data_IF_892840754290
#
_entry.id   IF_892840754290
#
_cell.length_a   1.000
_cell.length_b   1.000
_cell.length_c   1.000
_cell.angle_alpha   90.00
_cell.angle_beta   90.00
_cell.angle_gamma   90.00
#
_symmetry.space_group_name_H-M   'P 1'
#
loop_
_entity.id
_entity.type
_entity.pdbx_description
1 polymer ?
#
# COMPACT_ATOMS: atom_id res chain seq x y z
N UNK A 1 -26.48 -8.99 17.10
CA UNK A 1 -26.75 -8.31 15.86
C UNK A 1 -25.54 -7.81 15.74
N UNK A 2 -24.28 -8.28 14.45
CA UNK A 2 -22.83 -8.00 14.20
C UNK A 2 -23.33 -6.25 13.84
N UNK A 3 -22.26 -5.57 13.78
CA UNK A 3 -22.45 -4.31 13.09
C UNK A 3 -22.48 -4.50 11.79
N UNK A 4 -23.32 -3.81 10.92
CA UNK A 4 -22.88 -4.02 9.08
C UNK A 4 -21.55 -3.80 9.14
N UNK A 5 -21.16 -4.66 8.51
CA UNK A 5 -19.53 -4.67 7.98
C UNK A 5 -19.33 -3.64 7.03
N UNK A 6 -18.23 -2.45 6.97
CA UNK A 6 -18.32 -1.59 6.29
C UNK A 6 -18.38 -1.74 5.00
N UNK A 7 -18.90 -1.57 3.80
CA UNK A 7 -19.07 -2.27 2.70
C UNK A 7 -18.63 -1.12 1.54
N UNK A 8 -17.51 -1.88 0.70
CA UNK A 8 -17.16 -1.30 -0.28
C UNK A 8 -18.07 -0.32 -1.32
N UNK A 9 -17.66 0.87 -1.58
CA UNK A 9 -18.94 1.11 -2.91
C UNK A 9 -18.15 2.20 -3.67
N UNK A 10 -19.08 2.32 -4.64
CA UNK A 10 -18.36 3.35 -5.81
C UNK A 10 -19.19 4.67 -5.84
N UNK A 11 -18.38 5.33 -5.50
CA UNK A 11 -19.40 7.25 -6.11
C UNK A 11 -19.37 7.39 -7.51
N UNK A 12 -20.39 7.94 -7.99
CA UNK A 12 -20.79 8.16 -9.24
C UNK A 12 -20.31 9.58 -9.42
N UNK A 13 -20.40 10.65 -10.46
CA UNK A 13 -20.24 11.87 -10.88
C UNK A 13 -21.20 12.96 -10.50
N UNK A 14 -22.26 12.16 -10.07
CA UNK A 14 -23.41 12.98 -9.46
C UNK A 14 -23.39 12.85 -7.96
N UNK A 15 -22.52 12.06 -7.46
CA UNK A 15 -22.04 11.83 -5.78
C UNK A 15 -22.80 10.41 -5.46
N UNK A 16 -24.26 9.71 -5.95
CA UNK A 16 -24.60 8.59 -6.02
C UNK A 16 -23.64 7.50 -5.42
N UNK A 17 -23.68 6.70 -4.70
CA UNK A 17 -23.31 5.89 -4.01
C UNK A 17 -23.68 4.51 -4.18
N UNK A 18 -22.74 3.56 -5.19
CA UNK A 18 -23.19 2.38 -5.30
C UNK A 18 -22.46 0.94 -4.80
N UNK A 19 -22.85 0.56 -3.71
CA UNK A 19 -22.35 -0.60 -3.12
C UNK A 19 -22.13 -1.77 -3.62
N UNK A 20 -21.13 -2.03 -3.32
CA UNK A 20 -20.32 -3.65 -4.12
C UNK A 20 -20.03 -4.86 -3.67
N UNK A 21 -20.74 -6.03 -4.06
CA UNK A 21 -20.63 -7.18 -3.74
C UNK A 21 -19.66 -7.96 -4.18
N UNK A 22 -19.04 -8.74 -4.22
CA UNK A 22 -18.29 -9.45 -5.08
C UNK A 22 -18.78 -10.06 -6.69
N UNK A 23 -18.39 -9.94 -7.30
CA UNK A 23 -18.83 -9.89 -8.81
C UNK A 23 -19.65 -8.82 -8.98
N UNK A 24 -20.15 -7.78 -8.44
CA UNK A 24 -20.56 -6.62 -9.25
C UNK A 24 -20.21 -6.08 -10.67
N UNK A 25 -21.23 -6.30 -11.44
CA UNK A 25 -21.03 -6.07 -12.83
C UNK A 25 -21.15 -4.61 -13.08
N UNK A 26 -20.86 -4.13 -13.80
CA UNK A 26 -21.09 -2.53 -14.72
C UNK A 26 -21.14 -2.56 -15.84
N UNK A 27 -22.28 -2.09 -16.47
CA UNK A 27 -22.56 -1.87 -17.94
C UNK A 27 -23.79 -1.34 -18.53
N UNK A 28 -24.35 -0.94 -19.50
CA UNK A 28 -25.27 -0.65 -19.93
C UNK A 28 -26.73 -1.63 -19.87
N UNK A 29 -26.81 -2.81 -19.50
CA UNK A 29 -27.76 -4.00 -19.93
C UNK A 29 -28.27 -3.62 -17.85
N UNK A 30 -29.79 -3.99 -18.46
CA UNK A 30 -30.51 -3.64 -17.05
C UNK A 30 -29.98 -4.96 -15.86
N UNK A 31 -29.49 -5.98 -15.96
CA UNK A 31 -28.81 -6.93 -15.63
C UNK A 31 -27.76 -6.18 -14.63
N UNK A 32 -27.39 -5.72 -14.71
CA UNK A 32 -25.93 -5.46 -14.53
C UNK A 32 -26.17 -4.87 -12.78
N UNK A 33 -25.28 -4.83 -12.05
CA UNK A 33 -25.57 -4.54 -10.69
C UNK A 33 -25.49 -2.72 -10.63
N UNK A 34 -24.40 -2.08 -11.62
CA UNK A 34 -24.46 -0.90 -11.68
C UNK A 34 -24.85 -0.43 -13.45
N UNK A 35 -25.37 -0.19 -13.38
CA UNK A 35 -26.23 0.50 -15.07
C UNK A 35 -26.16 1.82 -15.39
N UNK A 36 -25.04 1.49 -16.67
CA UNK A 36 -25.01 3.10 -17.18
C UNK A 36 -25.44 3.31 -18.44
N UNK A 37 -26.67 4.43 -18.42
CA UNK A 37 -27.48 4.76 -19.46
C UNK A 37 -26.75 5.03 -21.06
N UNK A 38 -25.58 4.57 -21.21
CA UNK A 38 -25.03 5.32 -22.05
C UNK A 38 -24.24 4.13 -23.25
N UNK A 39 -24.64 4.68 -24.89
CA UNK A 39 -24.41 4.02 -25.73
C UNK A 39 -22.46 3.36 -25.90
N UNK A 40 -21.80 4.81 -25.07
CA UNK A 40 -19.97 3.95 -25.11
C UNK A 40 -20.10 2.87 -23.90
N UNK A 41 -21.08 2.28 -23.39
CA UNK A 41 -20.51 1.35 -21.92
C UNK A 41 -21.32 0.04 -23.03
N UNK A 42 -20.50 -0.86 -23.28
CA UNK A 42 -21.25 -2.11 -23.42
C UNK A 42 -22.26 -2.81 -22.42
N UNK A 43 -22.92 -4.24 -22.97
CA UNK A 43 -23.90 -4.35 -22.20
C UNK A 43 -23.47 -5.13 -20.65
N UNK A 44 -22.23 -5.75 -20.73
CA UNK A 44 -21.83 -6.17 -19.67
C UNK A 44 -20.38 -5.22 -20.21
N UNK A 45 -19.84 -4.35 -19.25
CA UNK A 45 -18.70 -3.60 -19.80
C UNK A 45 -17.33 -3.99 -18.91
N UNK A 46 -17.38 -4.16 -17.67
CA UNK A 46 -16.16 -4.49 -16.26
C UNK A 46 -17.32 -5.17 -15.09
N UNK A 47 -16.16 -5.95 -14.56
CA UNK A 47 -16.77 -6.46 -13.50
C UNK A 47 -15.40 -6.19 -12.24
N UNK A 48 -16.08 -6.01 -11.16
CA UNK A 48 -15.16 -6.21 -9.70
C UNK A 48 -15.55 -7.34 -9.12
N UNK A 49 -14.46 -8.03 -8.62
CA UNK A 49 -13.99 -9.06 -8.02
C UNK A 49 -13.50 -9.08 -7.00
N UNK A 50 -13.86 -9.38 -5.80
CA UNK A 50 -13.24 -9.56 -4.25
C UNK A 50 -12.58 -11.05 -4.05
N UNK A 51 -11.08 -10.96 -3.94
CA UNK A 51 -9.98 -12.09 -3.62
C UNK A 51 -9.78 -11.47 -2.19
N UNK A 52 -10.03 -12.44 -1.32
CA UNK A 52 -9.82 -11.99 0.33
C UNK A 52 -10.20 -10.52 0.06
N UNK A 53 -9.08 -9.69 1.17
CA UNK A 53 -9.51 -8.88 1.23
C UNK A 53 -9.09 -7.51 0.27
N UNK A 54 -8.77 -8.24 -0.98
CA UNK A 54 -8.54 -6.77 -2.18
C UNK A 54 -9.31 -7.06 -3.11
N UNK A 55 -10.05 -5.94 -3.93
CA UNK A 55 -10.84 -5.67 -4.54
C UNK A 55 -9.84 -5.59 -6.43
N UNK A 56 -10.51 -6.36 -7.62
CA UNK A 56 -9.84 -6.36 -8.71
C UNK A 56 -10.93 -5.76 -9.54
N UNK A 57 -10.26 -5.10 -10.25
CA UNK A 57 -11.57 -4.64 -11.65
C UNK A 57 -10.93 -5.30 -12.92
N UNK A 58 -11.95 -6.13 -13.46
CA UNK A 58 -11.73 -6.66 -14.68
C UNK A 58 -12.73 -6.14 -16.08
N UNK A 59 -12.04 -5.94 -17.45
CA UNK A 59 -12.99 -5.49 -18.49
C UNK A 59 -13.18 -7.06 -19.58
N UNK A 60 -14.86 -6.85 -19.34
CA UNK A 60 -15.11 -8.32 -19.66
C UNK A 60 -15.19 -7.82 -21.47
N UNK A 61 -13.78 -7.46 -22.19
CA UNK A 61 -13.91 -7.49 -24.08
C UNK A 61 -15.05 -6.16 -23.82
N UNK A 62 -14.79 -5.21 -23.64
CA UNK A 62 -15.57 -3.99 -23.71
C UNK A 62 -15.12 -3.09 -25.31
N UNK A 63 -15.86 -2.25 -26.03
CA UNK A 63 -15.62 -2.18 -26.93
C UNK A 63 -14.74 -0.68 -26.97
N UNK A 64 -14.87 -0.41 -25.51
CA UNK A 64 -13.93 1.17 -25.58
C UNK A 64 -13.04 1.34 -24.44
N UNK A 65 -12.97 0.11 -23.56
CA UNK A 65 -12.16 -0.04 -22.62
C UNK A 65 -12.61 0.34 -21.24
N UNK A 66 -12.00 -0.38 -20.05
CA UNK A 66 -11.82 0.07 -18.85
C UNK A 66 -10.11 0.60 -18.58
N UNK A 67 -10.52 1.89 -17.58
CA UNK A 67 -9.36 2.64 -17.37
C UNK A 67 -9.30 2.56 -15.80
N UNK A 68 -8.08 3.09 -14.95
CA UNK A 68 -7.77 3.00 -13.92
C UNK A 68 -7.06 3.80 -13.61
N UNK A 69 -7.27 4.70 -13.05
CA UNK A 69 -6.62 6.04 -12.61
C UNK A 69 -5.70 6.81 -14.27
N UNK A 70 -6.41 6.96 -15.02
CA UNK A 70 -6.97 7.41 -16.43
C UNK A 70 -5.83 6.08 -17.36
N UNK A 71 -5.26 5.29 -16.87
CA UNK A 71 -4.75 4.30 -17.53
C UNK A 71 -5.38 3.14 -17.94
N UNK A 72 -5.53 2.73 -19.17
CA UNK A 72 -6.42 1.47 -19.59
C UNK A 72 -5.73 0.36 -19.07
N UNK A 73 -6.81 -0.49 -18.34
CA UNK A 73 -6.58 -2.07 -18.25
C UNK A 73 -6.63 -2.99 -19.33
N UNK A 74 -5.48 -3.47 -19.38
CA UNK A 74 -5.42 -4.66 -20.15
C UNK A 74 -5.31 -6.50 -20.00
N UNK A 75 -5.24 -6.40 -18.34
CA UNK A 75 -5.90 -7.75 -17.71
C UNK A 75 -6.45 -7.03 -15.98
N UNK A 76 -6.97 -7.63 -15.23
CA UNK A 76 -7.32 -7.76 -14.13
C UNK A 76 -6.40 -6.97 -13.36
N UNK A 77 -6.79 -5.59 -12.69
CA UNK A 77 -6.17 -4.90 -11.65
C UNK A 77 -6.44 -4.64 -10.53
N UNK A 78 -5.52 -4.63 -9.80
CA UNK A 78 -6.16 -4.60 -8.36
C UNK A 78 -6.32 -3.03 -8.28
N UNK A 79 -7.81 -3.11 -7.43
CA UNK A 79 -8.68 -1.05 -7.24
C UNK A 79 -8.11 -1.17 -5.29
N UNK A 80 -7.56 0.07 -5.30
CA UNK A 80 -7.97 0.83 -3.67
C UNK A 80 -8.35 2.23 -3.72
N UNK A 81 -8.52 2.01 -2.17
CA UNK A 81 -9.38 3.43 -1.74
C UNK A 81 -8.91 4.72 -2.32
N UNK A 82 -9.98 5.26 -2.69
CA UNK A 82 -9.55 6.36 -3.60
C UNK A 82 -9.08 6.52 -5.05
N UNK A 83 -9.12 5.33 -5.92
CA UNK A 83 -8.75 5.15 -7.11
C UNK A 83 -10.26 5.26 -8.13
N UNK A 84 -9.49 6.21 -9.11
CA UNK A 84 -10.30 6.19 -10.41
C UNK A 84 -10.63 5.57 -11.13
N UNK A 85 -12.30 4.79 -11.57
CA UNK A 85 -12.43 3.84 -12.52
C UNK A 85 -13.28 4.28 -13.83
N UNK A 86 -12.71 4.58 -14.95
CA UNK A 86 -13.60 5.32 -15.94
C UNK A 86 -14.45 4.03 -16.48
N UNK A 87 -15.50 4.11 -16.79
CA UNK A 87 -16.06 3.24 -17.86
C UNK A 87 -16.70 4.30 -18.81
N UNK A 88 -16.59 3.47 -20.37
CA UNK A 88 -17.72 5.34 -21.44
C UNK A 88 -17.28 6.53 -21.25
N UNK A 89 -18.06 6.74 -20.46
CA UNK A 89 -18.16 8.57 -20.45
C UNK A 89 -18.70 8.95 -18.93
N UNK A 90 -18.94 7.81 -18.15
CA UNK A 90 -18.40 7.73 -16.35
C UNK A 90 -16.94 7.59 -15.75
N UNK A 91 -16.83 8.35 -14.63
CA UNK A 91 -15.46 7.87 -13.65
C UNK A 91 -16.03 8.16 -12.61
N UNK A 92 -15.83 6.95 -11.65
CA UNK A 92 -16.60 6.20 -10.26
C UNK A 92 -14.95 6.76 -9.62
N UNK A 93 -15.32 6.89 -8.40
CA UNK A 93 -14.17 7.03 -7.31
C UNK A 93 -14.70 5.50 -6.80
N UNK A 94 -13.61 4.61 -6.13
CA UNK A 94 -13.83 3.40 -5.51
C UNK A 94 -13.08 3.81 -4.00
N UNK A 95 -14.46 3.35 -3.45
CA UNK A 95 -14.10 3.71 -1.31
C UNK A 95 -14.14 2.38 -0.92
N UNK A 96 -13.05 2.40 -0.34
CA UNK A 96 -12.96 0.84 0.39
C UNK A 96 -12.85 0.79 1.81
N UNK A 97 -13.67 1.23 2.80
CA UNK A 97 -13.56 1.76 4.36
C UNK A 97 -12.86 0.93 5.12
N UNK A 98 -12.75 -1.06 4.63
CA UNK A 98 -11.92 -1.94 5.16
C UNK A 98 -10.71 -1.47 4.65
N UNK A 99 -10.06 -0.65 3.67
CA UNK A 99 -8.57 -0.11 3.37
C UNK A 99 -8.28 0.51 4.36
N UNK A 100 -9.28 1.40 4.71
CA UNK A 100 -8.72 2.70 5.96
C UNK A 100 -8.53 1.98 7.31
N UNK A 101 -8.94 0.55 7.40
CA UNK A 101 -8.23 -0.21 8.72
C UNK A 101 -7.36 -1.26 8.17
N UNK A 102 -6.76 -1.61 6.74
CA UNK A 102 -5.97 -1.66 6.79
C UNK A 102 -4.72 -1.88 5.44
N UNK A 103 -4.68 0.07 5.34
CA UNK A 103 -3.59 0.70 5.05
C UNK A 103 -2.26 0.61 6.01
N UNK A 104 -2.07 -0.79 6.26
CA UNK A 104 -0.42 -0.76 6.05
C UNK A 104 -0.02 -1.81 4.70
N UNK A 105 -0.05 -0.58 3.72
CA UNK A 105 1.06 -0.57 2.41
C UNK A 105 2.36 -0.67 2.72
N UNK A 106 2.77 -1.28 3.81
CA UNK A 106 4.09 -1.40 4.06
C UNK A 106 4.30 -2.59 3.59
N UNK A 107 5.59 -2.72 3.01
CA UNK A 107 6.21 -3.86 2.13
C UNK A 107 6.40 -4.89 3.38
N UNK A 108 6.03 -6.37 3.24
CA UNK A 108 6.08 -7.52 4.55
C UNK A 108 7.57 -7.29 4.55
N UNK A 109 8.08 -7.21 5.41
CA UNK A 109 9.50 -7.15 6.10
C UNK A 109 9.29 -8.10 7.28
N UNK A 110 9.94 -9.40 7.01
CA UNK A 110 10.05 -10.61 7.74
C UNK A 110 11.71 -9.95 8.50
N UNK A 111 11.59 -9.99 9.83
CA UNK A 111 13.55 -10.01 10.29
C UNK A 111 13.32 -11.30 11.18
N UNK A 112 14.24 -12.55 10.61
CA UNK A 112 14.55 -12.99 11.40
C UNK A 112 16.29 -13.14 12.20
N UNK A 113 15.69 -12.70 13.23
CA UNK A 113 16.80 -12.05 13.91
C UNK A 113 17.86 -13.48 14.53
N UNK A 114 17.22 -14.90 14.68
CA UNK A 114 17.88 -16.03 15.23
C UNK A 114 18.90 -16.65 14.48
N UNK A 115 18.47 -16.63 12.69
CA UNK A 115 19.26 -16.84 11.47
C UNK A 115 19.52 -15.83 11.06
N UNK A 116 19.69 -14.31 11.33
CA UNK A 116 20.42 -13.18 10.94
C UNK A 116 19.82 -12.90 9.34
N UNK A 117 18.35 -13.57 8.74
CA UNK A 117 17.71 -13.03 7.63
C UNK A 117 16.83 -11.88 7.44
N UNK A 118 16.81 -11.44 6.74
CA UNK A 118 15.72 -10.47 6.37
C UNK A 118 15.40 -10.41 4.85
N UNK A 119 13.77 -10.63 5.05
CA UNK A 119 13.16 -10.62 3.56
C UNK A 119 12.37 -9.09 3.48
N UNK A 120 11.83 -8.72 2.12
CA UNK A 120 10.80 -8.04 1.76
C UNK A 120 10.17 -8.41 0.96
N UNK A 121 8.67 -8.57 1.24
CA UNK A 121 8.26 -9.11 0.10
C UNK A 121 8.02 -10.49 -0.44
N UNK A 122 8.99 -11.19 0.63
CA UNK A 122 9.20 -12.66 0.72
C UNK A 122 10.37 -12.71 0.45
N UNK A 123 11.09 -11.76 -0.47
CA UNK A 123 12.54 -11.81 -0.68
C UNK A 123 13.44 -11.63 -0.21
N UNK A 124 14.86 -12.37 -0.02
CA UNK A 124 15.66 -12.03 1.13
C UNK A 124 16.83 -11.23 0.63
N UNK A 125 16.86 -10.18 1.12
CA UNK A 125 17.71 -9.12 1.05
C UNK A 125 19.46 -8.82 2.08
N UNK A 126 20.16 -8.31 1.14
CA UNK A 126 21.40 -8.96 1.63
C UNK A 126 21.80 -7.31 2.61
N UNK A 127 21.74 -7.33 3.66
CA UNK A 127 22.42 -6.37 4.05
C UNK A 127 23.93 -6.39 4.96
N UNK A 128 24.65 -5.14 4.43
CA UNK A 128 25.77 -4.61 5.98
C UNK A 128 25.52 -5.33 7.47
N UNK A 129 26.52 -5.18 7.64
CA UNK A 129 26.57 -5.72 9.22
C UNK A 129 25.64 -4.83 10.12
N UNK A 130 26.02 -3.17 9.62
CA UNK A 130 25.75 -1.98 10.47
C UNK A 130 23.86 -1.98 9.91
N UNK A 131 23.91 -2.22 8.48
CA UNK A 131 22.89 -2.14 8.75
C UNK A 131 21.54 -2.70 9.29
N UNK A 132 22.07 -4.02 9.20
CA UNK A 132 21.42 -5.17 9.74
C UNK A 132 20.92 -4.61 11.21
N UNK A 133 22.32 -4.40 12.35
CA UNK A 133 21.78 -4.29 13.67
C UNK A 133 21.06 -3.09 13.72
N UNK A 134 20.96 -1.99 12.27
CA UNK A 134 19.96 -0.80 12.53
C UNK A 134 18.68 -1.13 12.40
N UNK A 135 18.07 -1.94 11.60
CA UNK A 135 17.45 -2.94 11.06
C UNK A 135 16.55 -3.38 12.55
N UNK A 136 17.55 -4.79 12.67
CA UNK A 136 17.07 -5.56 13.91
C UNK A 136 16.69 -4.55 15.46
N UNK A 137 17.25 -3.52 15.26
CA UNK A 137 17.66 -2.54 16.54
C UNK A 137 15.77 -1.68 16.76
N UNK A 138 15.36 -1.30 15.38
CA UNK A 138 14.61 -0.94 15.24
C UNK A 138 12.82 -1.65 14.77
N UNK A 139 13.34 -3.06 14.65
CA UNK A 139 12.57 -3.73 14.23
C UNK A 139 11.80 -4.74 15.80
N UNK A 140 13.03 -4.39 16.48
CA UNK A 140 12.27 -4.86 18.29
C UNK A 140 11.61 -3.73 18.86
N UNK A 141 11.91 -2.49 18.07
CA UNK A 141 11.50 -1.31 18.79
C UNK A 141 10.04 -0.80 18.06
N UNK A 142 9.77 -1.40 17.18
CA UNK A 142 8.83 -1.41 16.10
C UNK A 142 7.39 -0.55 16.54
N UNK A 143 7.21 0.51 15.78
CA UNK A 143 6.04 1.32 16.12
C UNK A 143 6.14 2.50 17.33
N UNK A 144 7.47 2.19 18.12
CA UNK A 144 8.40 3.13 18.72
C UNK A 144 9.13 4.46 18.03
N UNK A 145 9.18 5.35 18.26
CA UNK A 145 10.16 6.36 17.75
C UNK A 145 11.62 6.22 18.49
N UNK A 146 12.53 6.15 17.54
CA UNK A 146 13.74 5.79 18.24
C UNK A 146 15.09 6.97 17.98
N UNK A 147 14.79 7.48 19.23
CA UNK A 147 16.12 8.79 18.88
C UNK A 147 17.47 8.41 17.83
N UNK A 148 18.07 9.24 17.54
CA UNK A 148 19.39 9.33 16.96
C UNK A 148 20.46 8.78 18.04
N UNK A 149 20.39 9.54 18.73
CA UNK A 149 21.26 8.88 20.27
C UNK A 149 21.17 7.16 21.22
N UNK A 150 19.59 6.87 20.66
CA UNK A 150 19.58 5.67 21.03
C UNK A 150 19.89 4.44 19.94
N UNK A 151 19.54 5.09 18.71
CA UNK A 151 20.22 4.23 17.54
C UNK A 151 21.87 3.88 17.21
N UNK A 152 22.24 5.18 17.90
CA UNK A 152 24.20 5.61 17.95
C UNK A 152 24.20 4.23 18.60
N UNK A 153 23.92 4.49 20.33
CA UNK A 153 24.70 3.28 21.36
C UNK A 153 24.51 1.85 20.88
N UNK A 154 23.44 1.62 19.84
CA UNK A 154 22.49 0.49 19.75
C UNK A 154 23.45 0.18 18.45
N UNK A 155 23.97 0.75 17.46
CA UNK A 155 24.58 0.55 16.09
C UNK A 155 26.52 0.26 16.58
N UNK A 156 26.89 1.38 16.84
CA UNK A 156 27.86 2.07 17.44
C UNK A 156 28.76 1.83 18.65
N UNK A 157 29.06 0.59 19.78
CA UNK A 157 29.55 0.87 20.64
C UNK A 157 30.63 1.72 20.80
N UNK A 158 31.17 2.56 20.21
CA UNK A 158 32.08 3.63 19.75
C UNK A 158 31.46 4.87 20.17
N UNK A 159 29.96 4.86 20.42
CA UNK A 159 29.19 6.22 19.94
C UNK A 159 29.46 7.01 21.24
N UNK A 160 29.74 6.46 22.12
CA UNK A 160 30.12 7.05 23.67
C UNK A 160 31.20 7.71 23.45
N UNK A 161 32.27 7.24 22.38
CA UNK A 161 33.46 7.98 22.58
C UNK A 161 33.24 9.01 22.04
N UNK A 162 32.89 9.44 21.58
CA UNK A 162 32.49 10.91 20.90
C UNK A 162 32.56 11.17 19.59
N UNK A 163 33.43 10.06 18.49
CA UNK A 163 33.60 9.97 16.92
C UNK A 163 32.55 9.60 16.24
N UNK A 164 31.22 9.60 17.09
CA UNK A 164 30.20 9.22 15.74
C UNK A 164 29.04 9.98 16.00
N UNK A 165 28.68 11.12 14.81
CA UNK A 165 27.81 11.90 14.49
C UNK A 165 26.75 11.47 14.04
N UNK A 166 25.63 12.47 13.92
CA UNK A 166 24.34 12.58 13.54
C UNK A 166 24.42 11.96 11.92
N UNK A 167 25.06 12.57 11.08
CA UNK A 167 25.06 12.24 9.61
C UNK A 167 25.73 10.99 9.42
N UNK A 168 26.52 10.17 10.45
CA UNK A 168 26.61 8.67 10.10
C UNK A 168 25.19 7.72 10.19
N UNK A 169 24.33 7.91 11.10
CA UNK A 169 23.26 7.33 11.25
C UNK A 169 22.30 7.98 9.86
N UNK A 170 22.18 8.99 9.76
CA UNK A 170 21.36 9.40 8.70
C UNK A 170 21.78 9.12 7.40
N UNK A 171 23.13 8.89 7.16
CA UNK A 171 23.53 7.79 5.66
C UNK A 171 23.16 6.63 6.22
N UNK A 172 23.40 5.71 7.49
CA UNK A 172 22.93 4.27 7.36
C UNK A 172 21.13 3.97 7.12
N UNK A 173 20.94 5.11 7.65
CA UNK A 173 18.99 4.82 7.19
C UNK A 173 18.94 5.10 6.03
N UNK A 174 19.34 6.05 5.49
CA UNK A 174 19.54 6.65 3.07
C UNK A 174 19.85 4.84 2.94
N UNK A 175 20.89 4.42 3.44
CA UNK A 175 21.21 2.94 2.71
C UNK A 175 20.42 1.80 3.23
N UNK A 176 19.72 1.82 4.08
CA UNK A 176 18.73 0.73 4.95
C UNK A 176 17.56 1.26 4.11
N UNK A 177 16.74 2.12 3.91
CA UNK A 177 15.79 2.70 2.75
C UNK A 177 15.79 2.11 1.67
N UNK A 178 17.19 2.22 0.91
CA UNK A 178 17.28 1.74 -0.83
C UNK A 178 17.76 0.39 -0.69
N UNK A 179 17.49 -0.47 0.35
CA UNK A 179 17.09 -2.29 1.07
C UNK A 179 15.90 -2.70 0.88
N UNK A 180 15.10 -1.57 1.86
CA UNK A 180 13.93 -2.58 2.19
C UNK A 180 12.21 -1.25 1.84
N UNK A 181 12.50 -0.14 1.12
CA UNK A 181 11.71 0.48 0.57
C UNK A 181 11.34 -0.02 -1.19
N UNK A 182 10.00 0.58 -1.63
CA UNK A 182 10.15 0.19 -2.60
C UNK A 182 10.80 1.66 -3.84
N UNK A 183 10.27 2.56 -2.83
CA UNK A 183 10.62 4.25 -2.75
C UNK A 183 11.56 4.71 -1.78
N UNK A 184 12.57 4.82 -1.84
CA UNK A 184 13.84 5.06 -1.02
C UNK A 184 13.13 6.61 -0.43
N UNK A 185 12.47 7.52 -1.89
CA UNK A 185 12.71 9.03 -1.44
C UNK A 185 11.42 8.96 -0.89
N UNK A 186 10.15 8.47 -0.80
CA UNK A 186 9.29 8.40 0.02
C UNK A 186 8.71 7.34 0.86
N UNK A 187 9.68 6.95 2.13
CA UNK A 187 9.87 5.58 2.94
C UNK A 187 8.18 5.43 3.37
N UNK A 188 7.87 4.04 3.36
CA UNK A 188 6.82 3.69 3.82
C UNK A 188 7.48 3.26 5.14
N UNK A 189 7.93 2.02 5.04
CA UNK A 189 8.32 1.38 6.43
C UNK A 189 9.53 2.06 7.52
N UNK A 190 10.25 3.19 7.13
CA UNK A 190 10.86 3.83 8.11
C UNK A 190 11.05 5.26 7.66
N UNK A 191 9.98 5.74 8.58
CA UNK A 191 9.50 6.95 8.48
C UNK A 191 10.71 7.71 9.40
N UNK A 192 10.83 8.87 9.46
CA UNK A 192 11.52 10.55 9.88
C UNK A 192 10.37 10.94 10.36
N UNK A 193 10.71 10.72 11.90
CA UNK A 193 10.35 12.00 13.13
C UNK A 193 11.00 13.45 12.72
N UNK A 194 10.39 13.98 12.51
CA UNK A 194 11.49 15.40 12.51
C UNK A 194 11.81 15.53 14.09
N UNK A 195 12.64 15.94 14.54
CA UNK A 195 13.27 16.31 15.36
C UNK A 195 13.61 15.34 16.92
N UNK A 196 12.99 14.05 16.70
CA UNK A 196 12.75 12.96 17.22
C UNK A 196 13.81 11.81 16.71
N UNK A 197 13.51 11.99 15.86
CA UNK A 197 14.31 10.25 15.24
C UNK A 197 13.50 9.55 14.22
N UNK A 198 13.71 8.20 14.31
CA UNK A 198 12.93 7.30 13.02
C UNK A 198 11.83 6.43 13.27
N UNK A 199 11.16 5.81 12.79
CA UNK A 199 10.09 4.90 13.65
C UNK A 199 10.29 3.83 12.16
N UNK A 200 10.07 2.62 12.52
CA UNK A 200 9.59 1.63 11.61
C UNK A 200 8.36 1.23 11.91
N UNK A 201 7.92 1.06 10.82
CA UNK A 201 6.39 1.12 10.86
C UNK A 201 6.19 -0.75 10.14
N UNK A 202 5.89 -1.71 10.61
CA UNK A 202 5.96 -3.35 10.12
C UNK A 202 4.41 -3.93 10.86
#
# INVERSE_FOLDING_TARGET
MLPDEPSPYLTDPNGHEHRLESGATIGRAVECNIVIASKRVSREHARLRRDGRRWFIEDLGSSNGTFLNDERILAAMEVRDGDSIGIGDVVFTFHDPDTTTVDSRLPDLEVDTAAGVVRVNRRAVSLSPKEYLLLAYLYDHHGQVCSKDEIGRAVWPEYQAGGIFDYQIENLVRRLRTRIEMDPANPQLLATIRGLGYKLQV
#
